data_IF_502393799122
#
_entry.id   IF_502393799122
#
_cell.length_a   1.000
_cell.length_b   1.000
_cell.length_c   1.000
_cell.angle_alpha   90.00
_cell.angle_beta   90.00
_cell.angle_gamma   90.00
#
_symmetry.space_group_name_H-M   'P 1'
#
loop_
_entity.id
_entity.type
_entity.pdbx_description
1 polymer ?
#
# COMPACT_ATOMS: atom_id res chain seq x y z
N UNK A 1 -17.11 -26.75 0.92
CA UNK A 1 -16.86 -27.17 0.55
C UNK A 1 -16.31 -26.67 0.03
N UNK A 2 -16.68 -26.58 -0.12
CA UNK A 2 -16.00 -26.37 -0.68
C UNK A 2 -15.04 -25.34 -0.11
N UNK A 3 -15.11 -23.94 0.39
CA UNK A 3 -13.84 -23.97 0.55
C UNK A 3 -13.46 -24.50 2.05
N UNK A 4 -14.60 -25.26 2.98
CA UNK A 4 -14.29 -25.47 3.99
C UNK A 4 -13.55 -26.81 3.61
N UNK A 5 -13.51 -27.43 2.66
CA UNK A 5 -12.89 -28.79 2.04
C UNK A 5 -11.93 -28.34 1.35
N UNK A 6 -11.43 -27.31 0.60
CA UNK A 6 -10.57 -26.88 0.14
C UNK A 6 -9.99 -25.06 0.75
N UNK A 7 -10.20 -24.90 1.48
CA UNK A 7 -9.59 -23.37 2.16
C UNK A 7 -8.34 -23.02 1.41
N UNK A 8 -8.31 -21.42 1.41
CA UNK A 8 -7.63 -20.78 1.19
C UNK A 8 -6.11 -21.32 1.70
N UNK A 9 -4.97 -21.24 0.96
CA UNK A 9 -3.53 -21.54 1.89
C UNK A 9 -3.43 -20.23 2.37
N UNK A 10 -2.80 -20.36 3.41
CA UNK A 10 -2.17 -19.47 4.58
C UNK A 10 -1.42 -18.55 3.76
N UNK A 11 -1.78 -17.20 4.05
CA UNK A 11 -1.17 -15.91 2.46
C UNK A 11 0.72 -16.06 3.51
N UNK A 12 1.64 -16.16 2.41
CA UNK A 12 3.34 -16.42 2.68
C UNK A 12 3.39 -15.12 3.76
N UNK A 13 2.73 -13.89 3.61
CA UNK A 13 3.22 -12.39 4.41
C UNK A 13 1.94 -11.71 4.29
N UNK A 14 1.94 -10.96 5.68
CA UNK A 14 0.65 -10.33 5.71
C UNK A 14 0.46 -9.21 6.22
N UNK A 15 0.54 -7.62 5.97
CA UNK A 15 1.41 -6.53 6.37
C UNK A 15 0.03 -5.42 5.96
N UNK A 16 0.45 -4.15 7.31
CA UNK A 16 -0.60 -3.30 6.89
C UNK A 16 0.09 -2.13 6.82
N UNK A 17 -0.35 -1.76 5.54
CA UNK A 17 0.01 0.02 5.16
C UNK A 17 -1.07 1.39 5.64
N UNK A 18 -0.47 2.44 5.63
CA UNK A 18 -1.29 3.16 6.23
C UNK A 18 -1.05 4.33 5.42
N UNK A 19 -1.56 5.56 5.15
CA UNK A 19 -1.44 6.91 4.59
C UNK A 19 -3.07 7.99 4.90
N UNK A 20 -2.95 8.48 5.80
CA UNK A 20 -3.21 9.51 6.46
C UNK A 20 -4.50 8.98 7.78
N UNK A 21 -5.71 8.75 6.99
CA UNK A 21 -6.73 8.12 7.69
C UNK A 21 -7.05 7.03 6.92
N UNK A 22 -6.43 6.32 5.75
CA UNK A 22 -6.49 4.96 5.07
C UNK A 22 -5.65 3.72 5.96
N UNK A 23 -6.33 2.60 5.95
CA UNK A 23 -5.28 1.18 6.22
C UNK A 23 -5.59 0.56 5.04
N UNK A 24 -4.84 -0.37 4.91
CA UNK A 24 -5.18 -1.54 4.14
C UNK A 24 -4.25 -2.18 4.35
N UNK A 25 -4.88 -3.59 4.35
CA UNK A 25 -4.06 -5.36 5.12
C UNK A 25 -3.84 -5.52 3.91
N UNK A 26 -2.52 -6.19 3.40
CA UNK A 26 -2.43 -7.05 2.32
C UNK A 26 -1.66 -8.23 2.70
N UNK A 27 -2.37 -8.86 2.06
CA UNK A 27 -2.05 -10.45 1.72
C UNK A 27 -1.38 -11.24 0.74
N UNK A 28 -0.30 -11.59 0.22
CA UNK A 28 0.35 -12.42 -0.28
C UNK A 28 0.29 -13.71 -1.01
N UNK A 29 0.07 -13.72 -1.63
CA UNK A 29 0.05 -15.44 -2.07
C UNK A 29 0.90 -15.80 -3.37
N UNK A 30 1.25 -17.31 -3.26
CA UNK A 30 2.16 -17.47 -4.39
C UNK A 30 0.93 -17.19 -5.73
N UNK A 31 1.54 -16.92 -6.63
CA UNK A 31 0.36 -16.83 -7.88
C UNK A 31 0.86 -16.25 -9.38
N UNK A 32 -0.14 -15.32 -9.99
CA UNK A 32 0.26 -14.89 -11.31
C UNK A 32 -0.01 -13.73 -11.51
N UNK A 33 0.09 -12.88 -10.51
CA UNK A 33 -0.07 -11.46 -10.48
C UNK A 33 -2.02 -10.77 -10.06
N UNK A 34 -2.30 -11.62 -10.06
CA UNK A 34 -4.01 -11.34 -9.74
C UNK A 34 -4.31 -10.39 -8.62
N UNK A 35 -4.81 -9.32 -8.58
CA UNK A 35 -4.59 -8.02 -7.46
C UNK A 35 -6.36 -8.08 -6.67
N UNK A 36 -6.65 -8.69 -5.88
CA UNK A 36 -8.34 -8.53 -5.56
C UNK A 36 -8.10 -7.53 -4.39
N UNK A 37 -9.13 -6.18 -4.05
CA UNK A 37 -9.37 -5.33 -3.37
C UNK A 37 -10.45 -5.28 -2.70
N UNK A 38 -10.59 -5.83 -1.61
CA UNK A 38 -12.08 -5.91 -0.83
C UNK A 38 -12.82 -6.97 -1.60
N UNK A 39 -12.19 -7.85 -2.03
CA UNK A 39 -13.29 -8.64 -3.06
C UNK A 39 -13.70 -7.97 -4.21
N UNK A 40 -12.99 -7.35 -4.64
CA UNK A 40 -13.01 -7.04 -6.21
C UNK A 40 -11.60 -6.77 -7.14
N UNK A 41 -11.21 -6.85 -8.54
CA UNK A 41 -10.75 -7.04 -9.10
C UNK A 41 -10.09 -5.37 -8.90
N UNK A 42 -8.56 -5.57 -9.23
CA UNK A 42 -8.23 -4.07 -8.56
C UNK A 42 -8.65 -2.85 -10.07
N UNK A 43 -8.49 -3.33 -10.88
CA UNK A 43 -9.14 -2.20 -11.95
C UNK A 43 -10.46 -1.86 -11.54
N UNK A 44 -11.34 -1.97 -11.16
CA UNK A 44 -12.80 -2.38 -10.79
C UNK A 44 -12.65 -1.48 -9.49
N UNK A 45 -12.02 -1.74 -8.30
CA UNK A 45 -12.13 -0.86 -7.02
C UNK A 45 -11.05 0.53 -7.08
N UNK A 46 -10.37 0.48 -8.52
CA UNK A 46 -9.24 1.54 -8.68
C UNK A 46 -9.76 2.10 -9.97
N UNK A 47 -10.55 2.33 -10.45
CA UNK A 47 -10.87 2.57 -12.31
C UNK A 47 -9.84 3.33 -12.46
N UNK A 48 -9.43 4.54 -11.94
CA UNK A 48 -8.09 5.92 -12.13
C UNK A 48 -6.69 4.52 -12.25
N UNK A 49 -6.41 4.69 -13.49
CA UNK A 49 -5.09 4.26 -13.78
C UNK A 49 -3.85 4.73 -12.79
N UNK A 50 -4.18 6.31 -12.59
CA UNK A 50 -3.02 6.76 -11.81
C UNK A 50 -3.25 6.24 -10.59
N UNK A 51 -4.40 5.66 -9.71
CA UNK A 51 -3.94 5.37 -8.84
C UNK A 51 -3.47 3.80 -8.85
N UNK A 52 -3.87 2.80 -9.63
CA UNK A 52 -3.34 1.68 -10.05
C UNK A 52 -1.75 1.51 -10.17
N UNK A 53 -1.16 2.78 -10.61
CA UNK A 53 0.15 3.09 -10.66
C UNK A 53 0.76 3.31 -9.46
N UNK A 54 0.50 3.54 -8.84
CA UNK A 54 0.40 4.18 -7.01
C UNK A 54 0.98 2.68 -6.65
N UNK A 55 0.00 1.94 -6.40
CA UNK A 55 0.24 0.89 -5.69
C UNK A 55 1.01 -0.11 -6.13
N UNK A 56 1.19 -0.37 -7.51
CA UNK A 56 1.78 -1.19 -8.35
C UNK A 56 3.44 -0.52 -8.46
N UNK A 57 3.50 0.42 -7.92
CA UNK A 57 5.45 0.89 -8.03
C UNK A 57 6.43 0.22 -7.07
N UNK A 58 5.96 -0.63 -6.40
CA UNK A 58 6.82 -1.21 -5.30
C UNK A 58 6.73 -2.55 -5.93
N UNK A 59 6.16 -3.35 -6.88
CA UNK A 59 6.60 -4.58 -7.90
C UNK A 59 7.28 -4.04 -8.63
N UNK A 60 7.05 -3.43 -9.42
CA UNK A 60 7.66 -2.65 -10.49
C UNK A 60 9.62 -2.50 -10.18
N UNK A 61 9.35 -1.47 -8.76
CA UNK A 61 10.52 -1.38 -8.65
C UNK A 61 11.79 -2.45 -8.44
N UNK A 62 10.95 -3.77 -8.11
CA UNK A 62 11.50 -5.20 -7.24
C UNK A 62 11.09 -6.06 -8.35
N UNK A 63 10.92 -5.76 -9.44
CA UNK A 63 10.51 -6.62 -10.66
C UNK A 63 9.46 -7.95 -9.98
N UNK A 64 8.79 -7.89 -9.50
CA UNK A 64 7.96 -8.58 -8.86
C UNK A 64 6.65 -8.58 -9.02
N UNK A 65 6.47 -7.79 -10.47
CA UNK A 65 4.89 -7.93 -11.30
C UNK A 65 4.35 -9.53 -11.68
N UNK A 66 3.21 -9.69 -11.22
CA UNK A 66 2.98 -11.38 -12.15
C UNK A 66 3.72 -12.40 -11.14
N UNK A 67 4.00 -12.04 -10.43
CA UNK A 67 5.04 -12.94 -9.32
C UNK A 67 3.74 -13.86 -8.01
N UNK A 68 3.27 -12.73 -7.79
CA UNK A 68 2.08 -13.07 -6.46
C UNK A 68 0.92 -12.43 -6.51
N UNK A 69 0.02 -13.74 -6.26
CA UNK A 69 -1.20 -12.55 -6.00
C UNK A 69 -1.51 -12.35 -4.57
N UNK A 70 -2.17 -11.07 -4.43
CA UNK A 70 -2.62 -10.15 -3.56
C UNK A 70 -3.91 -9.80 -3.36
N UNK A 71 -4.30 -10.10 -2.35
CA UNK A 71 -5.17 -9.89 -1.74
C UNK A 71 -5.24 -8.91 -0.55
N UNK A 72 -5.82 -7.70 -0.37
CA UNK A 72 -5.79 -6.54 0.14
C UNK A 72 -7.54 -6.20 0.81
N UNK A 73 -7.58 -5.62 1.69
CA UNK A 73 -8.47 -5.01 2.36
C UNK A 73 -8.43 -3.37 2.54
N UNK A 74 -9.20 -2.75 2.12
CA UNK A 74 -8.86 -0.84 2.83
C UNK A 74 -10.01 -0.28 2.95
N UNK A 75 -9.82 0.80 4.03
CA UNK A 75 -10.45 1.13 4.45
C UNK A 75 -9.94 2.65 4.85
N UNK A 76 -10.85 3.24 5.21
CA UNK A 76 -11.02 4.65 5.75
C UNK A 76 -10.40 5.97 4.53
N UNK A 77 -10.55 7.20 4.90
CA UNK A 77 -9.91 8.33 4.12
C UNK A 77 -10.48 7.86 2.08
N UNK A 78 -9.97 8.59 1.06
CA UNK A 78 -10.23 8.46 -0.19
C UNK A 78 -9.76 7.66 -0.67
N UNK A 79 -9.69 8.02 -2.37
CA UNK A 79 -8.92 6.68 -3.13
C UNK A 79 -7.73 6.75 -3.09
N UNK A 80 -7.45 8.40 -3.19
CA UNK A 80 -5.97 8.56 -3.29
C UNK A 80 -5.52 7.62 -1.97
N UNK A 81 -5.96 8.21 -0.88
CA UNK A 81 -5.28 7.34 0.32
C UNK A 81 -5.21 6.21 0.15
N UNK A 82 -6.14 5.59 0.19
CA UNK A 82 -6.35 3.87 -0.29
C UNK A 82 -5.31 3.77 -1.04
N UNK A 83 -5.01 3.98 -2.13
CA UNK A 83 -3.74 3.36 -3.05
C UNK A 83 -2.31 4.12 -2.24
N UNK A 84 -2.24 5.05 -1.72
CA UNK A 84 -1.31 5.48 -1.07
C UNK A 84 -0.68 4.16 0.26
N UNK A 85 -1.87 4.06 0.85
CA UNK A 85 -1.94 2.87 2.13
C UNK A 85 -1.70 1.00 1.24
N UNK A 86 -2.48 1.00 -0.03
CA UNK A 86 -1.80 -0.17 -0.44
C UNK A 86 -0.81 -0.18 -0.93
N UNK A 87 -0.12 0.94 -1.03
CA UNK A 87 1.33 1.24 -1.77
C UNK A 87 2.56 0.47 -0.45
N UNK A 88 2.69 1.00 0.31
CA UNK A 88 2.77 0.98 1.47
C UNK A 88 3.08 -0.53 1.98
N UNK A 89 1.84 -1.15 2.27
CA UNK A 89 1.20 -1.86 2.61
C UNK A 89 2.27 -3.41 1.41
N UNK A 90 2.20 -3.00 0.76
CA UNK A 90 2.99 -4.03 -0.61
C UNK A 90 4.62 -3.84 -0.38
N UNK A 91 4.90 -2.92 -0.63
CA UNK A 91 6.24 -2.89 -0.52
C UNK A 91 6.78 -3.45 0.84
N UNK A 92 6.07 -3.03 2.21
CA UNK A 92 6.46 -3.77 3.56
C UNK A 92 6.20 -5.58 3.39
N UNK A 93 5.07 -6.07 2.33
CA UNK A 93 4.95 -7.30 2.00
C UNK A 93 6.54 -7.75 1.39
N UNK A 94 6.48 -7.29 0.59
CA UNK A 94 7.98 -7.86 -0.48
C UNK A 94 9.39 -7.64 0.32
N UNK A 95 9.50 -6.43 1.40
CA UNK A 95 10.49 -6.73 2.28
C UNK A 95 10.63 -7.92 3.59
N UNK A 96 9.45 -8.32 3.90
CA UNK A 96 9.22 -9.84 4.91
C UNK A 96 9.12 -10.23 3.99
N UNK A 97 9.03 -10.70 2.71
CA UNK A 97 9.41 -11.79 2.07
C UNK A 97 11.11 -12.10 1.48
N UNK A 98 11.35 -11.04 1.07
CA UNK A 98 12.57 -11.04 0.88
C UNK A 98 14.03 -9.42 1.38
N UNK A 99 14.75 -9.65 2.18
CA UNK A 99 14.94 -8.76 2.92
C UNK A 99 16.00 -8.07 2.13
N UNK A 100 16.47 -8.76 0.99
CA UNK A 100 16.87 -7.63 -0.03
C UNK A 100 16.50 -6.72 -0.80
N UNK A 101 15.20 -6.98 -1.16
CA UNK A 101 14.42 -6.06 -1.12
C UNK A 101 14.24 -4.65 -0.59
N UNK A 102 14.83 -4.56 0.64
CA UNK A 102 14.41 -3.25 0.75
C UNK A 102 15.50 -2.10 0.35
N UNK A 103 16.81 -2.53 0.09
CA UNK A 103 17.93 -1.67 -0.53
C UNK A 103 16.65 -0.74 -1.80
N UNK A 104 16.71 -1.65 -2.55
CA UNK A 104 15.61 -0.72 -3.99
C UNK A 104 13.93 -0.02 -3.22
N UNK A 105 13.41 -0.81 -2.32
CA UNK A 105 12.38 0.16 -1.92
C UNK A 105 12.55 1.07 -1.75
N UNK A 106 13.54 0.87 -0.51
CA UNK A 106 13.94 2.11 0.53
C UNK A 106 14.77 3.49 -0.14
N UNK A 107 15.38 3.22 -1.43
CA UNK A 107 15.95 3.86 -2.58
C UNK A 107 14.73 4.51 -3.55
N UNK A 108 13.73 4.01 -3.37
CA UNK A 108 12.69 4.75 -3.91
C UNK A 108 11.52 4.98 -3.62
N UNK A 109 11.86 5.19 -1.72
CA UNK A 109 11.54 6.03 -1.02
C UNK A 109 9.69 5.26 -0.42
N UNK A 110 9.42 3.87 -0.96
CA UNK A 110 8.05 3.42 -0.85
C UNK A 110 8.13 2.84 0.72
N UNK A 111 8.77 2.68 1.88
CA UNK A 111 8.97 1.79 2.83
C UNK A 111 8.60 3.17 4.18
N UNK A 112 8.62 4.24 3.84
CA UNK A 112 8.03 5.28 4.59
C UNK A 112 6.77 5.58 4.66
N UNK A 113 6.15 6.00 5.99
CA UNK A 113 5.10 6.38 5.88
C UNK A 113 5.13 7.46 5.90
N UNK A 114 3.71 8.64 5.06
CA UNK A 114 4.23 10.09 5.05
C UNK A 114 3.63 10.60 6.04
N UNK A 115 4.22 11.52 6.99
CA UNK A 115 4.12 11.91 8.19
C UNK A 115 3.43 13.48 8.07
N UNK A 116 3.25 14.04 6.57
CA UNK A 116 2.74 15.16 6.54
C UNK A 116 1.18 15.49 7.05
N UNK A 117 0.31 14.88 7.34
CA UNK A 117 -0.65 14.65 7.50
C UNK A 117 -0.57 15.05 9.44
N UNK A 118 0.00 14.73 9.86
CA UNK A 118 0.53 15.52 11.70
C UNK A 118 0.98 16.51 11.66
N UNK A 119 1.93 16.69 10.66
CA UNK A 119 2.86 18.02 10.75
C UNK A 119 1.54 19.42 10.35
N UNK A 120 0.67 19.34 9.93
CA UNK A 120 -0.30 20.12 9.17
C UNK A 120 -0.79 20.75 10.03
N UNK A 121 -0.80 19.84 11.34
CA UNK A 121 -1.71 20.16 12.88
C UNK A 121 -1.13 20.92 13.99
N UNK A 122 0.46 21.05 13.75
CA UNK A 122 1.30 21.55 14.55
C UNK A 122 1.20 22.89 15.37
N UNK A 123 1.01 23.54 14.72
CA UNK A 123 1.96 24.93 14.51
C UNK A 123 0.55 25.70 14.18
N UNK A 124 0.41 26.18 14.99
CA UNK A 124 -0.09 27.20 14.31
C UNK A 124 0.73 28.12 13.38
N UNK A 125 1.25 27.95 13.89
CA UNK A 125 1.61 28.34 12.79
C UNK A 125 1.69 28.42 12.02
N UNK A 126 0.96 28.46 11.85
CA UNK A 126 0.60 27.92 11.50
C UNK A 126 0.43 27.27 11.31
N UNK A 127 -0.21 27.21 10.90
CA UNK A 127 0.11 25.95 11.08
C UNK A 127 0.52 25.14 10.76
N UNK A 128 0.54 24.90 10.48
CA UNK A 128 1.49 24.49 10.46
C UNK A 128 2.84 24.92 10.44
N UNK A 129 3.31 25.16 10.07
CA UNK A 129 4.17 25.80 9.84
C UNK A 129 4.25 26.55 9.29
N UNK A 130 3.58 27.29 9.98
CA UNK A 130 3.59 28.11 9.38
C UNK A 130 4.40 28.56 9.42
N UNK A 131 4.24 28.50 9.81
CA UNK A 131 4.31 28.88 9.30
C UNK A 131 4.46 28.64 8.57
N UNK A 132 3.93 29.07 9.00
CA UNK A 132 3.71 28.65 7.83
C UNK A 132 4.25 28.30 7.65
N UNK A 133 4.12 28.26 6.92
CA UNK A 133 4.25 27.81 5.91
C UNK A 133 4.56 26.95 5.27
N UNK A 134 4.49 26.66 5.24
CA UNK A 134 4.81 26.21 5.08
C UNK A 134 4.66 25.37 4.20
N UNK A 135 4.52 25.24 4.29
CA UNK A 135 3.82 24.33 3.96
C UNK A 135 4.07 23.81 3.27
N UNK A 136 3.86 23.56 3.29
CA UNK A 136 3.88 22.65 2.82
C UNK A 136 4.41 22.04 2.49
N UNK A 137 3.97 22.23 1.76
CA UNK A 137 3.78 21.57 1.83
C UNK A 137 3.60 20.72 1.15
#
# INVERSE_FOLDING_TARGET
MTDQENPMPAPLVQTTGRRKKSVARVRFRPGTGRIMINGRMADEYFPSESHRLVFMEPLRVTGNEGVYDIEATVHGGGTSGQAGALRLGIARALEALKGELRKPLKQAGLLSRDPRKKESKKYGLKKARKAPQYSKR
#
